data_IF_451803106262
#
_entry.id   IF_451803106262
#
_cell.length_a   1.000
_cell.length_b   1.000
_cell.length_c   1.000
_cell.angle_alpha   90.00
_cell.angle_beta   90.00
_cell.angle_gamma   90.00
#
_symmetry.space_group_name_H-M   'P 1'
#
loop_
_entity.id
_entity.type
_entity.pdbx_description
1 polymer ?
#
# COMPACT_ATOMS: atom_id res chain seq x y z
N UNK A 1 -4.41 -6.72 -5.54
CA UNK A 1 -3.42 -5.99 -6.69
C UNK A 1 -4.31 -5.83 -7.85
N UNK A 2 -4.83 -4.53 -8.27
CA UNK A 2 -5.38 -3.72 -9.72
C UNK A 2 -4.28 -2.70 -10.41
N UNK A 3 -4.12 -2.84 -11.29
CA UNK A 3 -3.50 -1.41 -12.26
C UNK A 3 -4.32 -0.39 -12.00
N UNK A 4 -5.54 -0.38 -12.14
CA UNK A 4 -6.51 0.53 -12.91
C UNK A 4 -6.63 1.58 -11.13
N UNK A 5 -5.70 0.88 -10.14
CA UNK A 5 -5.90 2.27 -8.93
C UNK A 5 -4.59 3.08 -8.95
N UNK A 6 -3.62 2.65 -9.90
CA UNK A 6 -2.28 3.39 -10.04
C UNK A 6 -1.95 3.91 -11.50
N UNK A 7 -2.73 4.33 -12.06
CA UNK A 7 -2.82 4.86 -13.24
C UNK A 7 -1.83 6.24 -12.99
N UNK A 8 -1.28 7.05 -12.10
CA UNK A 8 -0.32 7.95 -11.60
C UNK A 8 0.69 7.13 -11.22
N UNK A 9 1.04 6.10 -11.33
CA UNK A 9 2.32 5.68 -10.94
C UNK A 9 3.06 5.01 -12.37
N UNK A 10 2.38 5.56 -13.87
CA UNK A 10 2.93 4.98 -14.89
C UNK A 10 3.14 3.95 -15.33
N UNK A 11 4.22 3.17 -15.73
CA UNK A 11 4.00 1.93 -16.53
C UNK A 11 3.97 1.19 -15.41
N UNK A 12 2.81 -0.20 -15.74
CA UNK A 12 3.36 -1.06 -14.61
C UNK A 12 2.33 -2.37 -15.45
N UNK A 13 2.57 -2.16 -16.70
CA UNK A 13 1.86 -2.89 -17.99
C UNK A 13 2.69 -4.44 -17.96
N UNK A 14 4.38 -4.86 -17.34
CA UNK A 14 4.92 -5.95 -17.15
C UNK A 14 5.40 -6.00 -15.90
N UNK A 15 5.59 -7.33 -15.69
CA UNK A 15 6.60 -7.57 -13.93
C UNK A 15 7.59 -6.95 -13.96
N UNK A 16 8.56 -6.50 -14.60
CA UNK A 16 9.49 -6.18 -14.48
C UNK A 16 9.20 -4.64 -14.21
N UNK A 17 8.13 -3.67 -15.11
CA UNK A 17 7.87 -2.18 -15.07
C UNK A 17 7.01 -2.46 -13.76
N UNK A 18 6.59 -3.08 -12.83
CA UNK A 18 6.42 -3.03 -11.50
C UNK A 18 6.77 -3.40 -10.32
N UNK A 19 7.73 -4.14 -10.98
CA UNK A 19 9.09 -4.39 -9.75
C UNK A 19 10.19 -3.13 -9.64
N UNK A 20 10.66 -3.09 -11.04
CA UNK A 20 11.78 -1.49 -10.95
C UNK A 20 11.20 -0.34 -10.40
N UNK A 21 9.42 0.02 -10.45
CA UNK A 21 8.99 1.29 -10.39
C UNK A 21 8.96 1.84 -8.84
N UNK A 22 9.21 2.99 -9.25
CA UNK A 22 9.57 3.39 -7.96
C UNK A 22 8.20 4.16 -6.88
N UNK A 23 7.92 4.17 -7.42
CA UNK A 23 5.86 4.71 -6.36
C UNK A 23 5.73 3.74 -6.19
N UNK A 24 5.71 2.39 -6.97
CA UNK A 24 5.19 1.11 -6.43
C UNK A 24 5.69 0.51 -5.04
N UNK A 25 7.43 0.60 -4.92
CA UNK A 25 8.75 0.83 -3.90
C UNK A 25 7.73 1.48 -2.65
N UNK A 26 8.09 2.68 -3.51
CA UNK A 26 7.42 4.13 -1.87
C UNK A 26 5.76 3.74 -1.30
N UNK A 27 5.12 3.25 -2.55
CA UNK A 27 3.49 2.67 -1.61
C UNK A 27 3.37 1.47 -1.07
N UNK A 28 4.57 0.19 -1.60
CA UNK A 28 4.44 -1.11 -0.29
C UNK A 28 5.07 -1.05 0.93
N UNK A 29 5.97 0.42 0.97
CA UNK A 29 6.70 0.42 2.30
C UNK A 29 5.36 1.26 2.88
N UNK A 30 4.40 2.30 2.64
CA UNK A 30 3.50 2.72 3.24
C UNK A 30 2.66 2.00 3.80
N UNK A 31 2.24 0.87 3.00
CA UNK A 31 1.23 -0.10 3.05
C UNK A 31 1.84 -1.14 4.32
N UNK A 32 3.02 -1.73 4.34
CA UNK A 32 3.93 -2.07 5.51
C UNK A 32 3.89 -1.66 6.52
N UNK A 33 4.30 -0.08 6.55
CA UNK A 33 4.28 0.27 7.64
C UNK A 33 3.08 0.66 8.44
N UNK A 34 2.02 0.92 7.97
CA UNK A 34 0.71 0.71 8.41
C UNK A 34 0.09 -0.71 8.76
N UNK A 35 0.68 -1.88 8.60
CA UNK A 35 0.60 -3.14 8.57
C UNK A 35 0.96 -3.29 10.21
N UNK A 36 2.64 -2.73 10.07
CA UNK A 36 3.28 -2.72 11.38
C UNK A 36 2.56 -2.05 12.57
N UNK A 37 1.89 -1.48 12.39
CA UNK A 37 0.87 -0.30 13.26
C UNK A 37 -0.64 -0.87 13.38
N UNK A 38 -0.95 -1.92 12.77
CA UNK A 38 -2.03 -3.12 13.17
C UNK A 38 -1.14 -4.39 14.08
N UNK A 39 -0.15 -4.27 14.35
CA UNK A 39 0.67 -5.96 14.82
C UNK A 39 0.99 -4.96 15.85
N UNK A 40 1.09 -3.63 15.98
CA UNK A 40 1.09 -2.80 17.44
C UNK A 40 0.06 -3.07 18.63
N UNK A 41 -1.05 -2.57 17.80
CA UNK A 41 -2.62 -2.54 18.11
C UNK A 41 -3.13 -3.33 18.14
N UNK A 42 -2.92 -4.76 18.36
CA UNK A 42 -3.98 -5.83 18.30
C UNK A 42 -5.28 -5.61 18.58
N UNK A 43 -5.26 -5.29 19.94
CA UNK A 43 -6.73 -5.02 20.95
C UNK A 43 -7.34 -4.07 20.31
N UNK A 44 -6.83 -3.22 19.08
CA UNK A 44 -7.92 -2.29 18.58
C UNK A 44 -7.64 -1.50 17.44
N UNK A 45 -7.52 -3.15 16.22
CA UNK A 45 -7.74 -2.75 15.32
C UNK A 45 -8.58 -1.84 14.73
N UNK A 46 -9.53 -1.99 15.02
CA UNK A 46 -10.98 -0.67 14.12
C UNK A 46 -10.47 0.49 14.42
N UNK A 47 -9.71 1.35 15.45
CA UNK A 47 -9.03 2.44 15.71
C UNK A 47 -8.16 2.72 14.78
N UNK A 48 -7.34 1.90 15.06
CA UNK A 48 -5.95 1.83 13.99
C UNK A 48 -6.02 2.19 12.36
N UNK A 49 -7.16 1.31 12.06
CA UNK A 49 -7.61 1.35 10.44
C UNK A 49 -8.34 2.06 9.92
N UNK A 50 -8.97 2.60 10.96
CA UNK A 50 -10.08 3.64 10.76
C UNK A 50 -10.01 5.05 9.38
N UNK A 51 -8.80 5.41 9.79
CA UNK A 51 -8.39 6.29 8.57
C UNK A 51 -8.22 5.54 7.09
N UNK A 52 -7.54 4.40 7.38
CA UNK A 52 -7.20 3.73 5.93
C UNK A 52 -8.91 3.43 5.38
N UNK A 53 -9.54 3.31 6.31
CA UNK A 53 -10.79 3.03 5.59
C UNK A 53 -11.35 3.80 5.08
N UNK A 54 -11.25 5.16 5.22
CA UNK A 54 -11.92 6.21 4.27
C UNK A 54 -11.22 6.27 2.91
N UNK A 55 -10.08 5.59 2.75
CA UNK A 55 -9.31 5.76 1.44
C UNK A 55 -10.34 4.93 0.22
#
# INVERSE_FOLDING_TARGET
WTQRFFDSFGDLSTPDAVMSNAKVKAHGKKVLNSFSDGLKNLDNLKGTFAKLSEL
#
